data_IF_961067301704
#
_entry.id   IF_961067301704
#
_cell.length_a   1.000
_cell.length_b   1.000
_cell.length_c   1.000
_cell.angle_alpha   90.00
_cell.angle_beta   90.00
_cell.angle_gamma   90.00
#
_symmetry.space_group_name_H-M   'P 1'
#
loop_
_entity.id
_entity.type
_entity.pdbx_description
1 polymer ?
#
# COMPACT_ATOMS: atom_id res chain seq x y z
N UNK A 1 -45.31 -22.95 -46.18
CA UNK A 1 -43.89 -23.48 -45.06
C UNK A 1 -42.39 -22.91 -45.99
N UNK A 2 -42.00 -23.70 -47.16
CA UNK A 2 -40.88 -23.81 -47.65
C UNK A 2 -40.21 -22.51 -48.06
N UNK A 3 -41.13 -21.22 -48.70
CA UNK A 3 -40.58 -20.16 -48.30
C UNK A 3 -40.63 -19.01 -47.04
N UNK A 4 -41.00 -19.69 -45.87
CA UNK A 4 -40.65 -18.95 -44.87
C UNK A 4 -39.43 -19.69 -44.21
N UNK A 5 -39.14 -21.31 -44.62
CA UNK A 5 -38.11 -21.62 -43.91
C UNK A 5 -36.69 -20.88 -44.69
N UNK A 6 -36.66 -20.59 -46.13
CA UNK A 6 -35.92 -19.89 -47.09
C UNK A 6 -35.04 -18.47 -46.58
N UNK A 7 -36.33 -17.65 -45.70
CA UNK A 7 -36.33 -16.14 -45.32
C UNK A 7 -35.76 -16.73 -43.46
N UNK A 8 -36.57 -17.89 -42.70
CA UNK A 8 -36.07 -17.56 -41.25
C UNK A 8 -34.83 -18.00 -40.87
N UNK A 9 -34.28 -19.08 -41.74
CA UNK A 9 -32.47 -19.27 -41.99
C UNK A 9 -31.37 -18.48 -41.85
N UNK A 10 -31.62 -17.52 -42.92
CA UNK A 10 -30.76 -16.45 -42.88
C UNK A 10 -30.62 -15.25 -41.79
N UNK A 11 -31.95 -15.00 -41.54
CA UNK A 11 -32.25 -14.21 -40.39
C UNK A 11 -31.55 -14.79 -39.41
N UNK A 12 -31.69 -16.03 -39.02
CA UNK A 12 -31.22 -16.58 -37.83
C UNK A 12 -29.71 -16.56 -37.22
N UNK A 13 -28.81 -16.54 -38.60
CA UNK A 13 -27.70 -16.75 -39.03
C UNK A 13 -27.40 -15.56 -38.91
N UNK A 14 -28.08 -14.24 -39.30
CA UNK A 14 -27.51 -13.09 -38.87
C UNK A 14 -27.56 -12.36 -37.58
N UNK A 15 -28.74 -12.87 -36.72
CA UNK A 15 -28.97 -12.71 -35.57
C UNK A 15 -27.52 -13.33 -34.43
N UNK A 16 -27.40 -14.38 -35.15
CA UNK A 16 -26.41 -15.49 -34.14
C UNK A 16 -25.12 -14.68 -34.47
N UNK A 17 -24.68 -14.46 -35.69
CA UNK A 17 -23.63 -13.47 -35.40
C UNK A 17 -23.43 -12.36 -34.78
N UNK A 18 -24.37 -11.92 -34.94
CA UNK A 18 -24.44 -10.45 -34.52
C UNK A 18 -24.57 -10.29 -32.82
N UNK A 19 -25.15 -11.39 -32.69
CA UNK A 19 -24.99 -11.88 -30.85
C UNK A 19 -23.73 -12.39 -30.57
N UNK A 20 -23.23 -13.10 -31.73
CA UNK A 20 -21.60 -13.19 -31.03
C UNK A 20 -20.68 -12.48 -31.15
N UNK A 21 -20.92 -11.18 -32.39
CA UNK A 21 -19.83 -10.05 -32.42
C UNK A 21 -20.24 -9.17 -30.61
N UNK A 22 -21.60 -9.46 -29.94
CA UNK A 22 -22.12 -8.45 -29.16
C UNK A 22 -21.51 -8.77 -28.07
N UNK A 23 -20.81 -10.18 -27.82
CA UNK A 23 -19.80 -10.63 -26.85
C UNK A 23 -19.15 -9.79 -26.40
N UNK A 24 -18.88 -8.81 -25.40
CA UNK A 24 -17.38 -8.11 -24.91
C UNK A 24 -16.67 -8.87 -25.02
N UNK A 25 -15.66 -8.84 -25.56
CA UNK A 25 -14.25 -9.57 -25.57
C UNK A 25 -13.66 -9.05 -24.04
N UNK A 26 -13.81 -9.23 -23.11
CA UNK A 26 -13.16 -8.78 -22.41
C UNK A 26 -11.53 -8.77 -22.97
N UNK A 27 -10.81 -7.86 -22.92
CA UNK A 27 -9.44 -8.20 -23.16
C UNK A 27 -9.03 -9.19 -21.89
N UNK A 28 -8.01 -10.06 -22.56
CA UNK A 28 -7.59 -11.08 -21.76
C UNK A 28 -6.75 -10.11 -20.71
N UNK A 29 -7.29 -10.38 -19.95
CA UNK A 29 -6.24 -9.84 -18.66
C UNK A 29 -4.79 -9.39 -18.37
N UNK A 30 -4.14 -8.98 -18.69
CA UNK A 30 -2.85 -8.86 -18.81
C UNK A 30 -2.05 -8.88 -17.24
N UNK A 31 -1.96 -10.44 -17.54
CA UNK A 31 -1.56 -11.27 -16.33
C UNK A 31 0.00 -11.50 -16.17
N UNK A 32 0.99 -10.97 -15.49
CA UNK A 32 2.38 -11.51 -15.32
C UNK A 32 2.33 -12.08 -14.22
N UNK A 33 3.20 -13.50 -13.87
CA UNK A 33 3.44 -14.48 -13.00
C UNK A 33 4.94 -13.81 -12.60
N UNK A 34 5.32 -13.34 -11.32
CA UNK A 34 6.84 -13.55 -11.19
C UNK A 34 7.34 -14.02 -9.71
N UNK A 35 8.07 -14.32 -9.76
CA UNK A 35 9.15 -14.76 -8.49
C UNK A 35 10.68 -14.72 -8.73
N UNK A 36 11.46 -14.36 -7.27
CA UNK A 36 12.92 -15.03 -7.61
C UNK A 36 13.10 -16.80 -8.54
N UNK A 37 14.38 -16.19 -9.27
CA UNK A 37 14.62 -17.57 -9.90
C UNK A 37 13.44 -17.85 -10.88
N UNK A 38 12.48 -17.34 -11.60
CA UNK A 38 11.96 -17.38 -12.34
C UNK A 38 12.73 -17.75 -13.82
N UNK A 39 12.08 -18.62 -14.38
CA UNK A 39 13.07 -19.37 -15.66
C UNK A 39 12.13 -19.30 -16.79
N UNK A 40 10.56 -18.61 -17.01
CA UNK A 40 9.46 -18.39 -18.04
C UNK A 40 9.31 -17.10 -18.55
N UNK A 41 8.39 -16.75 -19.14
CA UNK A 41 7.72 -15.82 -20.01
C UNK A 41 6.35 -15.14 -19.17
N UNK A 42 6.21 -15.51 -17.71
CA UNK A 42 5.64 -14.93 -17.16
C UNK A 42 3.64 -15.27 -17.21
N UNK A 43 3.66 -16.18 -18.02
CA UNK A 43 2.25 -16.83 -18.26
C UNK A 43 1.72 -17.37 -17.23
N UNK A 44 2.32 -18.06 -16.83
CA UNK A 44 1.80 -18.67 -15.31
C UNK A 44 2.57 -19.14 -14.15
N UNK A 45 2.20 -19.70 -13.24
CA UNK A 45 3.05 -19.65 -11.86
C UNK A 45 4.44 -20.68 -12.41
N UNK A 46 4.05 -21.55 -13.18
CA UNK A 46 4.99 -22.49 -13.41
C UNK A 46 6.45 -22.32 -14.65
N UNK A 47 5.72 -21.12 -15.53
CA UNK A 47 6.49 -20.38 -16.37
C UNK A 47 6.81 -18.88 -15.57
N UNK A 48 6.84 -18.64 -14.20
CA UNK A 48 7.24 -17.40 -13.89
C UNK A 48 8.29 -16.38 -14.29
N UNK A 49 8.22 -15.20 -14.80
CA UNK A 49 8.98 -14.64 -15.81
C UNK A 49 10.05 -14.20 -15.16
N UNK A 50 11.32 -14.72 -16.48
CA UNK A 50 12.83 -14.82 -15.99
C UNK A 50 13.31 -13.11 -15.68
N UNK A 51 14.28 -13.34 -15.03
CA UNK A 51 15.25 -12.10 -15.47
C UNK A 51 16.14 -11.75 -16.75
N UNK A 52 16.30 -10.36 -17.43
CA UNK A 52 16.87 -10.51 -18.40
C UNK A 52 18.33 -11.11 -18.70
N UNK A 53 19.22 -10.78 -17.76
CA UNK A 53 20.05 -11.14 -17.10
C UNK A 53 20.46 -12.45 -16.28
N UNK A 54 20.48 -14.25 -16.88
CA UNK A 54 20.34 -15.11 -15.70
C UNK A 54 22.15 -14.82 -14.87
N UNK A 55 22.47 -13.88 -14.71
CA UNK A 55 24.15 -14.03 -13.65
C UNK A 55 23.76 -12.62 -13.37
N UNK A 56 23.60 -12.73 -12.37
CA UNK A 56 23.41 -11.33 -10.82
C UNK A 56 25.26 -10.80 -11.18
N UNK A 57 25.57 -9.51 -12.05
CA UNK A 57 27.11 -9.10 -11.76
C UNK A 57 26.72 -8.57 -10.73
N UNK A 58 27.67 -8.62 -9.57
CA UNK A 58 27.78 -7.77 -8.63
C UNK A 58 28.68 -6.47 -9.17
N UNK A 59 29.16 -6.21 -10.24
CA UNK A 59 29.71 -5.33 -10.71
C UNK A 59 29.24 -4.34 -11.48
N UNK A 60 28.15 -4.64 -11.76
CA UNK A 60 27.14 -3.87 -12.27
C UNK A 60 26.69 -2.73 -11.87
N UNK A 61 26.54 -1.42 -12.64
CA UNK A 61 26.15 -0.53 -11.63
C UNK A 61 24.38 -0.27 -11.29
N UNK A 62 23.84 -0.35 -10.04
CA UNK A 62 22.59 -0.58 -9.55
C UNK A 62 21.41 -0.45 -10.30
N UNK A 63 21.54 0.76 -11.34
CA UNK A 63 20.34 0.81 -12.25
C UNK A 63 20.16 -0.72 -13.35
N UNK A 64 21.48 -1.21 -13.61
CA UNK A 64 21.31 -2.27 -14.91
C UNK A 64 20.82 -3.25 -13.87
N UNK A 65 21.47 -3.06 -12.65
CA UNK A 65 20.54 -4.66 -11.68
C UNK A 65 19.22 -4.36 -11.53
N UNK A 66 18.56 -3.33 -11.34
CA UNK A 66 17.26 -3.08 -11.36
C UNK A 66 16.31 -3.27 -12.65
N UNK A 67 16.96 -3.14 -13.85
CA UNK A 67 16.42 -3.59 -14.79
C UNK A 67 15.90 -4.62 -15.27
N UNK A 68 17.42 -5.41 -14.98
CA UNK A 68 17.35 -6.94 -14.61
C UNK A 68 15.89 -7.95 -14.03
N UNK A 69 15.88 -6.94 -13.12
CA UNK A 69 14.95 -8.01 -11.65
C UNK A 69 13.08 -8.26 -12.72
N UNK A 70 12.96 -9.23 -12.32
CA UNK A 70 11.60 -10.22 -13.11
C UNK A 70 10.51 -8.98 -12.73
N UNK A 71 10.30 -8.34 -11.49
CA UNK A 71 9.19 -7.20 -11.13
C UNK A 71 9.30 -5.81 -12.06
N UNK A 72 10.45 -5.89 -11.90
CA UNK A 72 10.79 -4.39 -13.28
C UNK A 72 10.46 -4.61 -14.64
N UNK A 73 10.91 -5.77 -15.22
CA UNK A 73 10.41 -6.29 -16.48
C UNK A 73 8.85 -6.53 -16.13
N UNK A 74 8.39 -6.93 -15.52
CA UNK A 74 7.13 -7.57 -15.31
C UNK A 74 5.82 -6.13 -15.66
N UNK A 75 6.70 -4.51 -14.63
CA UNK A 75 5.61 -3.82 -14.76
C UNK A 75 6.21 -2.79 -16.18
N UNK A 76 7.66 -2.92 -16.86
CA UNK A 76 7.72 -2.17 -17.85
C UNK A 76 6.43 -3.15 -19.01
N UNK A 77 6.65 -4.38 -19.33
CA UNK A 77 5.75 -5.17 -20.20
C UNK A 77 4.47 -4.63 -19.73
N UNK A 78 3.57 -4.42 -18.12
CA UNK A 78 2.59 -3.90 -18.09
C UNK A 78 2.26 -2.42 -18.64
N UNK A 79 3.09 -1.37 -18.28
CA UNK A 79 3.25 -0.24 -18.61
C UNK A 79 2.60 -0.03 -20.05
N UNK A 80 3.66 -0.66 -21.58
CA UNK A 80 3.51 -1.06 -22.18
C UNK A 80 1.78 -1.53 -22.77
N UNK A 81 1.72 -2.17 -22.18
CA UNK A 81 0.24 -2.80 -22.46
C UNK A 81 -1.01 -2.37 -22.06
N UNK A 82 -0.80 -0.95 -21.65
CA UNK A 82 -1.77 -0.24 -20.65
C UNK A 82 -2.23 -0.89 -19.15
N UNK A 83 -1.50 -1.58 -18.57
CA UNK A 83 -2.04 -1.68 -17.27
C UNK A 83 -2.06 -3.25 -17.13
N UNK A 84 -2.20 -3.72 -15.77
CA UNK A 84 -2.54 -5.27 -15.86
C UNK A 84 -2.36 -5.70 -14.30
N UNK A 85 -2.22 -6.97 -13.93
CA UNK A 85 -2.03 -7.28 -12.77
C UNK A 85 -0.65 -8.04 -12.77
N UNK A 86 0.20 -8.18 -12.02
CA UNK A 86 1.46 -8.82 -10.95
C UNK A 86 0.61 -9.67 -10.31
N UNK A 87 1.26 -10.96 -10.58
CA UNK A 87 0.63 -12.01 -9.63
C UNK A 87 2.07 -12.59 -8.85
N UNK A 88 2.75 -12.19 -7.73
CA UNK A 88 3.62 -12.58 -6.87
C UNK A 88 3.10 -14.17 -7.06
N UNK A 89 4.19 -15.26 -7.26
CA UNK A 89 3.62 -16.66 -7.21
C UNK A 89 4.80 -17.50 -6.34
N UNK A 90 5.68 -16.56 -5.78
CA UNK A 90 6.77 -16.94 -4.69
C UNK A 90 7.47 -15.78 -4.25
N UNK A 91 8.51 -15.91 -3.12
CA UNK A 91 9.33 -15.07 -2.91
C UNK A 91 10.09 -13.82 -3.64
N UNK A 92 9.72 -12.74 -3.42
CA UNK A 92 10.85 -11.55 -4.28
C UNK A 92 11.22 -11.08 -3.14
N UNK A 93 12.68 -10.75 -3.14
CA UNK A 93 13.67 -10.32 -2.31
C UNK A 93 14.17 -8.86 -2.85
N UNK A 94 13.32 -7.87 -3.01
CA UNK A 94 14.23 -6.98 -3.49
C UNK A 94 15.72 -6.05 -2.54
N UNK A 95 16.84 -6.52 -3.04
CA UNK A 95 18.33 -6.28 -2.48
C UNK A 95 19.09 -5.35 -3.28
N UNK A 96 19.09 -4.34 -3.26
CA UNK A 96 20.37 -3.62 -4.05
C UNK A 96 21.40 -3.54 -3.29
N UNK A 97 21.84 -4.26 -2.39
CA UNK A 97 23.06 -3.55 -1.20
C UNK A 97 24.38 -3.65 -1.86
N UNK A 98 24.59 -3.98 -3.14
CA UNK A 98 26.12 -4.36 -3.79
C UNK A 98 26.48 -3.40 -3.61
N UNK A 99 26.98 -2.44 -2.86
CA UNK A 99 27.99 -1.14 -3.59
C UNK A 99 28.12 -0.38 -2.66
N UNK A 100 28.88 -0.02 -1.53
CA UNK A 100 29.42 0.93 -0.88
C UNK A 100 29.54 2.27 -1.07
N UNK A 101 28.36 2.46 -1.83
CA UNK A 101 28.07 3.88 -2.36
C UNK A 101 27.23 4.45 -0.55
N UNK A 102 27.68 5.36 -0.25
CA UNK A 102 27.47 6.69 0.44
C UNK A 102 26.54 7.52 -0.03
N UNK A 103 26.02 7.20 -1.62
CA UNK A 103 25.02 8.16 -2.21
C UNK A 103 24.11 7.12 -2.15
N UNK A 104 22.61 7.40 -1.18
CA UNK A 104 21.82 6.95 -0.99
C UNK A 104 20.54 6.70 -2.09
N UNK A 105 21.03 7.71 -3.25
CA UNK A 105 20.24 7.62 -4.58
C UNK A 105 20.31 6.26 -5.17
N UNK A 106 21.55 5.54 -4.91
CA UNK A 106 21.65 4.29 -5.78
C UNK A 106 20.82 2.92 -5.21
N UNK A 107 20.42 3.50 -4.01
CA UNK A 107 19.81 1.68 -2.83
C UNK A 107 18.74 1.98 -3.10
N UNK A 108 17.63 2.66 -3.88
CA UNK A 108 16.14 2.62 -4.04
C UNK A 108 15.79 1.72 -5.37
N UNK A 109 14.67 0.80 -5.06
CA UNK A 109 14.47 0.09 -6.81
C UNK A 109 13.55 1.17 -7.55
N UNK A 110 14.28 2.01 -7.96
CA UNK A 110 13.88 3.10 -8.76
C UNK A 110 13.13 2.97 -10.72
N UNK A 111 12.51 3.21 -11.21
CA UNK A 111 12.19 3.44 -12.84
C UNK A 111 12.42 4.27 -13.32
N UNK A 112 12.75 4.32 -14.41
CA UNK A 112 13.34 5.79 -15.88
C UNK A 112 12.16 6.06 -15.43
N UNK A 113 12.48 7.76 -15.57
CA UNK A 113 11.62 8.86 -15.23
C UNK A 113 10.66 8.92 -16.76
N UNK A 114 10.93 8.38 -17.88
CA UNK A 114 10.03 7.93 -18.87
C UNK A 114 9.10 7.38 -18.60
N UNK A 115 9.72 6.23 -17.86
CA UNK A 115 8.13 5.08 -17.71
C UNK A 115 7.18 5.49 -16.35
N UNK A 116 6.98 6.76 -15.90
CA UNK A 116 6.02 7.07 -15.21
C UNK A 116 5.10 7.82 -15.82
N UNK A 117 3.72 7.16 -15.37
CA UNK A 117 2.80 7.78 -16.04
C UNK A 117 1.29 7.37 -14.87
N UNK A 118 0.29 8.21 -14.43
CA UNK A 118 -1.12 8.26 -14.06
C UNK A 118 -1.82 7.65 -14.78
N UNK A 119 -1.90 7.32 -15.94
CA UNK A 119 -2.58 6.68 -17.23
C UNK A 119 -3.37 5.34 -17.32
N UNK A 120 -2.10 4.54 -16.70
CA UNK A 120 -1.88 3.23 -16.04
C UNK A 120 -1.66 2.90 -14.83
N UNK A 121 -2.70 1.89 -14.68
CA UNK A 121 -2.64 0.90 -12.87
C UNK A 121 -2.16 -0.15 -13.00
N UNK A 122 -1.45 -0.06 -11.96
CA UNK A 122 -1.01 -1.36 -11.99
C UNK A 122 -1.16 -2.24 -10.70
N UNK A 123 -1.48 -3.83 -10.55
CA UNK A 123 -2.26 -4.18 -9.21
C UNK A 123 -1.32 -5.46 -9.17
N UNK A 124 -1.30 -5.93 -7.83
CA UNK A 124 -0.13 -6.62 -7.05
C UNK A 124 -0.41 -7.16 -6.38
N UNK A 125 -0.75 -8.84 -6.76
CA UNK A 125 -1.93 -9.62 -5.61
C UNK A 125 -1.02 -11.17 -5.52
N UNK A 126 -0.98 -11.64 -4.75
CA UNK A 126 -0.68 -12.98 -4.26
C UNK A 126 -1.83 -14.00 -4.30
N UNK A 127 -2.84 -13.88 -4.76
CA UNK A 127 -4.25 -14.73 -4.89
C UNK A 127 -4.55 -14.14 -6.42
N UNK A 128 -4.55 -15.57 -7.15
CA UNK A 128 -5.11 -15.49 -8.40
C UNK A 128 -5.59 -16.59 -8.72
N UNK A 129 -6.88 -17.01 -9.69
CA UNK A 129 -7.27 -18.19 -10.19
C UNK A 129 -8.04 -18.55 -8.67
N UNK A 130 -8.20 -18.54 -7.88
CA UNK A 130 -8.30 -19.38 -6.98
C UNK A 130 -7.11 -19.87 -6.04
N UNK A 131 -5.83 -19.22 -6.29
CA UNK A 131 -4.59 -20.00 -5.81
C UNK A 131 -4.29 -19.22 -4.86
N UNK A 132 -4.34 -19.22 -3.71
CA UNK A 132 -3.28 -18.31 -2.42
C UNK A 132 -1.57 -18.66 -2.90
N UNK A 133 -0.77 -17.84 -3.29
CA UNK A 133 0.48 -18.16 -3.47
C UNK A 133 1.12 -18.09 -2.23
N UNK A 134 0.69 -17.40 -1.03
CA UNK A 134 1.12 -17.33 0.10
C UNK A 134 1.16 -18.39 0.77
N UNK A 135 0.13 -19.19 0.82
CA UNK A 135 -0.20 -20.42 1.08
C UNK A 135 0.79 -21.41 0.68
N UNK A 136 0.43 -21.70 -0.53
CA UNK A 136 1.08 -22.64 -1.80
C UNK A 136 2.70 -22.28 -2.00
N UNK A 137 3.33 -21.23 -2.11
CA UNK A 137 4.52 -21.05 -2.29
C UNK A 137 5.66 -20.41 -1.84
N UNK A 138 5.13 -19.45 -0.59
CA UNK A 138 5.37 -18.88 0.43
C UNK A 138 5.65 -17.25 -0.13
N UNK A 139 4.74 -17.23 -1.18
CA UNK A 139 4.80 -16.05 -2.00
C UNK A 139 4.75 -14.79 -1.32
N UNK A 140 5.53 -13.80 -0.86
CA UNK A 140 6.13 -12.37 -0.33
C UNK A 140 6.75 -11.49 -0.75
N UNK A 141 6.68 -9.96 -0.85
CA UNK A 141 7.95 -8.99 -1.27
C UNK A 141 8.12 -8.36 -0.37
N UNK A 142 9.71 -9.08 -0.50
CA UNK A 142 10.18 -8.71 0.95
C UNK A 142 11.34 -7.44 0.56
N UNK A 143 11.60 -6.47 1.04
CA UNK A 143 11.95 -5.22 0.71
C UNK A 143 13.05 -5.36 1.49
N UNK A 144 14.65 -5.38 1.03
CA UNK A 144 15.90 -5.87 1.41
C UNK A 144 16.41 -4.79 1.71
N UNK A 145 17.60 -4.67 2.41
CA UNK A 145 18.60 -3.46 2.61
C UNK A 145 18.68 -2.64 1.50
N UNK A 146 18.60 -1.45 1.94
CA UNK A 146 18.48 -0.09 1.49
C UNK A 146 17.36 -0.05 0.68
N UNK A 147 16.29 -0.44 0.03
CA UNK A 147 15.55 -0.55 -0.82
C UNK A 147 13.95 0.22 -0.74
N UNK A 148 13.94 1.74 -1.00
CA UNK A 148 13.00 1.82 -1.25
C UNK A 148 12.20 1.32 -2.89
N UNK A 149 10.89 1.23 -2.82
CA UNK A 149 10.46 0.75 -3.77
C UNK A 149 9.52 2.37 -4.92
N UNK A 150 10.15 3.07 -5.53
CA UNK A 150 9.52 3.87 -6.28
C UNK A 150 9.14 3.69 -7.41
N UNK A 151 7.46 3.82 -7.38
CA UNK A 151 6.25 3.44 -7.99
C UNK A 151 6.38 4.16 -9.36
N UNK A 152 6.48 3.69 -10.55
CA UNK A 152 6.03 4.45 -11.66
C UNK A 152 4.71 4.76 -12.08
N UNK A 153 3.82 4.51 -11.35
CA UNK A 153 2.25 4.48 -11.82
C UNK A 153 1.48 4.24 -10.81
N UNK A 154 0.17 4.35 -10.93
CA UNK A 154 -1.04 4.32 -9.79
C UNK A 154 -0.81 2.59 -9.47
N UNK A 155 -0.84 1.94 -8.20
CA UNK A 155 -0.48 0.97 -7.96
C UNK A 155 -1.68 0.48 -6.73
N UNK A 156 -2.12 -0.53 -6.91
CA UNK A 156 -2.96 -1.55 -6.04
C UNK A 156 -2.25 -2.35 -5.64
N UNK A 157 -2.47 -2.59 -3.83
CA UNK A 157 -1.49 -4.03 -3.53
C UNK A 157 -2.77 -4.36 -2.65
N UNK A 158 -3.34 -6.10 -3.20
CA UNK A 158 -4.25 -6.64 -2.62
C UNK A 158 -3.93 -8.18 -2.61
N UNK A 159 -4.07 -8.78 -1.61
CA UNK A 159 -4.42 -10.32 -0.80
C UNK A 159 -2.98 -10.30 -0.77
N UNK A 160 -1.50 -9.90 -0.53
CA UNK A 160 -0.54 -10.54 -0.87
C UNK A 160 0.37 -9.78 0.75
N UNK A 161 1.45 -10.79 0.88
CA UNK A 161 2.42 -10.24 2.22
C UNK A 161 3.64 -9.71 1.60
N UNK A 162 3.95 -8.32 2.10
CA UNK A 162 4.92 -7.58 2.38
C UNK A 162 5.61 -7.44 3.56
N UNK A 163 6.89 -7.73 3.52
CA UNK A 163 8.19 -7.97 4.32
C UNK A 163 9.02 -6.50 4.31
N UNK A 164 9.00 -6.12 5.48
CA UNK A 164 10.56 -5.08 5.45
C UNK A 164 11.88 -5.98 5.34
N UNK A 165 12.45 -5.44 4.66
CA UNK A 165 14.04 -6.40 5.08
C UNK A 165 15.06 -5.37 5.88
N UNK A 166 14.59 -4.63 6.08
CA UNK A 166 15.17 -3.26 7.38
C UNK A 166 14.66 -2.56 8.09
N UNK A 167 15.33 -1.48 9.12
CA UNK A 167 14.68 -0.84 9.43
C UNK A 167 14.05 0.77 8.30
N UNK A 168 13.08 1.00 8.47
CA UNK A 168 13.04 2.29 7.16
C UNK A 168 12.81 2.28 6.00
N UNK A 169 12.33 0.70 5.22
CA UNK A 169 12.31 0.23 3.64
C UNK A 169 10.36 0.35 3.74
N UNK A 170 10.31 0.60 2.53
CA UNK A 170 9.29 0.97 2.06
C UNK A 170 8.72 1.46 0.40
N UNK A 171 7.42 1.60 0.23
CA UNK A 171 7.07 2.13 -1.07
C UNK A 171 6.82 3.88 -1.12
N UNK A 172 7.46 4.17 -1.84
CA UNK A 172 6.99 5.85 -2.46
C UNK A 172 6.09 5.62 -3.73
N UNK A 173 5.25 6.25 -3.96
CA UNK A 173 4.10 6.46 -4.77
C UNK A 173 5.14 7.10 -5.95
N UNK A 174 6.00 7.91 -6.34
CA UNK A 174 6.67 8.29 -7.36
C UNK A 174 5.54 9.61 -7.60
N UNK A 175 4.46 10.03 -7.16
CA UNK A 175 3.28 10.88 -7.05
C UNK A 175 2.08 10.42 -7.51
N UNK A 176 2.27 9.64 -7.69
CA UNK A 176 0.83 8.65 -8.23
C UNK A 176 0.39 8.18 -6.82
N UNK A 177 -1.16 7.47 -7.30
CA UNK A 177 -1.93 7.02 -6.23
C UNK A 177 -1.25 5.61 -5.90
N UNK A 178 -1.18 5.23 -4.75
CA UNK A 178 -0.86 4.46 -4.15
C UNK A 178 -1.92 3.38 -3.08
N UNK A 179 -2.59 2.27 -3.27
CA UNK A 179 -3.33 2.06 -2.67
C UNK A 179 -3.29 0.65 -2.20
N UNK A 180 -3.03 0.41 -0.85
CA UNK A 180 -3.41 -1.26 -0.16
C UNK A 180 -4.80 -1.88 0.00
N UNK A 181 -5.18 -2.31 -0.48
CA UNK A 181 -6.66 -3.10 0.02
C UNK A 181 -6.71 -4.13 1.08
N UNK A 182 -7.82 -4.88 1.16
CA UNK A 182 -7.87 -5.74 2.15
C UNK A 182 -6.61 -7.07 1.96
N UNK A 183 -6.47 -7.65 2.58
CA UNK A 183 -5.98 -8.92 2.26
C UNK A 183 -4.37 -8.70 2.31
N UNK A 184 -3.67 -7.55 2.32
CA UNK A 184 -2.40 -6.93 2.33
C UNK A 184 -1.89 -6.97 3.70
N UNK A 185 -1.14 -7.86 3.98
CA UNK A 185 -0.46 -7.56 4.88
C UNK A 185 1.46 -7.52 5.20
N UNK A 186 1.24 -6.39 6.08
CA UNK A 186 2.57 -6.10 6.56
C UNK A 186 3.37 -6.82 7.84
N UNK A 187 4.55 -7.26 7.40
CA UNK A 187 5.39 -8.13 8.45
C UNK A 187 6.37 -7.47 8.85
N UNK A 188 7.17 -7.56 10.04
CA UNK A 188 8.54 -6.97 10.40
C UNK A 188 9.61 -7.55 9.50
N UNK A 189 10.72 -6.76 9.41
CA UNK A 189 12.12 -8.02 8.96
C UNK A 189 12.26 -8.50 9.87
N UNK A 190 12.31 -8.40 11.47
CA UNK A 190 12.38 -8.87 12.23
C UNK A 190 10.95 -9.12 13.17
N UNK A 191 10.85 -10.62 13.75
CA UNK A 191 9.67 -10.59 13.91
C UNK A 191 9.81 -9.95 15.74
N UNK A 192 11.17 -9.99 16.35
CA UNK A 192 11.59 -9.53 17.47
C UNK A 192 11.23 -8.23 17.52
N UNK A 193 11.08 -7.53 16.92
CA UNK A 193 11.35 -6.10 16.67
C UNK A 193 9.56 -5.81 16.32
N UNK A 194 8.73 -6.54 16.47
CA UNK A 194 7.25 -6.58 15.85
C UNK A 194 6.52 -5.14 16.54
N UNK A 195 6.88 -4.60 17.82
CA UNK A 195 6.69 -3.44 18.65
C UNK A 195 7.64 -2.05 18.01
N UNK A 196 8.31 -2.19 17.22
CA UNK A 196 9.06 -1.09 16.52
C UNK A 196 8.46 -0.60 15.23
N UNK A 197 7.99 0.17 15.02
CA UNK A 197 7.32 1.09 14.01
C UNK A 197 8.17 1.18 12.57
N UNK A 198 9.68 1.12 13.35
CA UNK A 198 10.13 0.72 12.04
C UNK A 198 10.79 -0.36 11.03
N UNK A 199 10.02 -1.58 11.95
CA UNK A 199 10.33 -2.72 11.71
C UNK A 199 9.14 -2.70 10.74
N UNK A 200 8.50 -2.14 10.26
CA UNK A 200 7.29 -2.35 8.97
C UNK A 200 7.94 -1.01 7.71
N UNK A 201 6.86 -1.34 6.64
CA UNK A 201 6.87 -0.52 5.69
C UNK A 201 6.59 0.47 5.85
N UNK A 202 7.67 1.68 5.34
CA UNK A 202 7.09 2.93 4.96
C UNK A 202 6.32 3.41 4.41
N UNK A 203 5.27 4.13 4.24
CA UNK A 203 4.64 4.77 2.61
C UNK A 203 5.19 6.03 2.11
N UNK A 204 5.28 6.26 1.71
CA UNK A 204 5.32 8.02 1.26
C UNK A 204 4.34 8.16 -0.15
N UNK A 205 4.21 9.36 -0.29
CA UNK A 205 3.74 9.57 -1.77
C UNK A 205 4.66 10.39 -2.87
N UNK A 206 5.49 10.95 -2.38
CA UNK A 206 6.79 11.67 -3.08
C UNK A 206 8.11 10.75 -3.42
N UNK A 207 8.53 11.16 -4.56
CA UNK A 207 10.04 10.30 -4.74
C UNK A 207 10.95 10.66 -3.77
N UNK A 208 11.77 9.82 -3.63
CA UNK A 208 13.25 10.57 -2.43
C UNK A 208 14.33 11.09 -3.67
N UNK A 209 14.59 12.25 -3.09
CA UNK A 209 15.79 13.35 -3.76
C UNK A 209 14.94 13.90 -5.03
N UNK A 210 14.08 13.86 -5.23
CA UNK A 210 12.89 14.65 -6.39
C UNK A 210 12.11 15.73 -5.89
N UNK A 211 12.14 16.61 -6.64
CA UNK A 211 11.07 17.34 -6.52
C UNK A 211 9.81 16.78 -7.28
N UNK A 212 8.50 16.58 -6.68
CA UNK A 212 7.51 15.87 -7.26
C UNK A 212 6.41 17.30 -7.49
N UNK A 213 5.57 17.08 -8.84
CA UNK A 213 4.67 18.15 -9.23
C UNK A 213 3.43 17.04 -9.30
N UNK A 214 3.28 16.22 -8.70
CA UNK A 214 1.63 15.32 -8.62
C UNK A 214 1.50 15.28 -7.36
N UNK A 215 -0.02 15.03 -7.51
CA UNK A 215 -0.91 14.90 -6.49
C UNK A 215 -0.91 13.34 -5.83
N UNK A 216 0.06 12.89 -5.16
CA UNK A 216 -0.05 11.51 -4.68
C UNK A 216 -1.36 11.43 -3.51
N UNK A 217 -1.74 10.19 -3.53
CA UNK A 217 -3.06 9.99 -3.29
C UNK A 217 -3.06 8.46 -2.38
N UNK A 218 -2.67 8.38 -0.85
CA UNK A 218 -2.60 7.22 -0.24
C UNK A 218 -3.46 6.63 0.03
N UNK A 219 -3.94 5.23 0.02
CA UNK A 219 -4.93 4.91 0.72
C UNK A 219 -4.61 3.48 1.20
N UNK A 220 -5.03 2.99 2.79
CA UNK A 220 -4.65 2.15 3.65
C UNK A 220 -6.06 1.52 3.97
N UNK A 221 -6.30 0.10 3.65
CA UNK A 221 -7.08 -0.79 4.37
C UNK A 221 -6.65 -2.28 4.28
N UNK A 222 -6.13 -2.17 5.05
CA UNK A 222 -5.16 -3.52 5.48
C UNK A 222 -6.08 -3.96 6.66
N UNK A 223 -6.79 -4.35 7.15
CA UNK A 223 -7.78 -4.75 8.19
C UNK A 223 -7.00 -4.36 9.53
N UNK A 224 -6.35 -5.73 10.01
CA UNK A 224 -5.63 -5.54 11.50
C UNK A 224 -4.35 -5.42 11.68
N UNK A 225 -3.73 -5.48 10.07
CA UNK A 225 -2.53 -5.50 9.87
C UNK A 225 -1.25 -4.29 10.42
N UNK A 226 -0.25 -4.34 11.13
CA UNK A 226 0.87 -3.42 11.70
C UNK A 226 1.11 -2.57 10.43
N UNK A 227 1.27 -1.25 10.39
CA UNK A 227 1.72 -0.71 9.53
C UNK A 227 2.58 0.91 10.40
N UNK A 228 3.92 0.72 9.99
CA UNK A 228 5.09 1.59 10.64
C UNK A 228 4.92 3.09 10.01
N UNK A 229 4.95 3.40 9.05
CA UNK A 229 5.18 4.85 9.21
C UNK A 229 4.12 5.38 7.74
N UNK A 230 3.69 6.52 7.40
CA UNK A 230 2.78 7.07 6.58
C UNK A 230 3.00 8.37 6.32
N UNK A 231 3.30 8.90 5.39
CA UNK A 231 3.81 10.43 4.73
C UNK A 231 3.68 10.61 3.30
N UNK A 232 1.95 11.36 3.17
CA UNK A 232 1.86 12.38 1.95
C UNK A 232 2.89 12.91 1.40
N UNK A 233 3.80 13.23 1.69
CA UNK A 233 4.96 13.71 1.07
C UNK A 233 5.99 13.17 0.86
N UNK A 234 7.16 13.45 0.71
CA UNK A 234 8.50 12.65 0.29
C UNK A 234 9.02 11.72 1.30
N UNK A 235 9.59 11.08 0.93
CA UNK A 235 10.66 10.39 2.24
C UNK A 235 11.84 10.31 1.72
N UNK A 236 12.67 11.24 2.68
CA UNK A 236 14.33 11.56 2.18
C UNK A 236 14.74 12.89 3.08
N UNK A 237 16.28 12.55 3.13
CA UNK A 237 17.05 13.19 3.72
C UNK A 237 18.13 13.84 3.89
N UNK A 238 18.02 15.27 3.12
CA UNK A 238 19.11 16.37 2.62
C UNK A 238 18.54 17.45 2.85
N UNK A 239 19.27 18.17 3.51
CA UNK A 239 19.27 20.01 4.16
C UNK A 239 19.17 20.65 2.56
N UNK A 240 18.50 21.23 2.17
CA UNK A 240 19.37 21.71 1.01
C UNK A 240 18.23 21.85 -0.59
N UNK A 241 17.62 20.41 -0.37
CA UNK A 241 16.27 20.56 -1.64
C UNK A 241 14.92 20.50 -1.17
N UNK A 242 14.82 22.02 -1.93
CA UNK A 242 13.07 22.87 -2.09
C UNK A 242 12.22 21.80 -2.63
N UNK A 243 11.93 20.66 -2.47
CA UNK A 243 10.77 20.19 -3.22
C UNK A 243 9.35 19.31 -2.57
N UNK A 244 8.96 20.50 -2.94
CA UNK A 244 7.21 19.90 -3.81
C UNK A 244 6.61 20.93 -4.04
N UNK A 245 7.37 21.15 -5.20
CA UNK A 245 6.70 23.15 -5.64
C UNK A 245 5.08 22.53 -6.26
N UNK A 246 4.03 22.90 -5.72
CA UNK A 246 2.54 22.89 -6.18
C UNK A 246 1.77 21.80 -5.59
N UNK A 247 2.25 21.00 -5.20
CA UNK A 247 1.47 19.53 -5.13
C UNK A 247 1.00 19.50 -3.78
N UNK A 248 -0.38 19.23 -4.15
CA UNK A 248 -1.29 18.39 -2.65
C UNK A 248 -1.25 17.15 -2.55
N UNK A 249 -1.42 16.97 -1.20
CA UNK A 249 -0.96 15.19 -0.66
C UNK A 249 -2.36 14.98 -0.36
N UNK A 250 -2.61 13.91 -0.25
CA UNK A 250 -4.18 13.26 -0.02
C UNK A 250 -3.83 11.65 0.67
N UNK A 251 -3.47 11.54 2.07
CA UNK A 251 -3.47 10.14 3.02
C UNK A 251 -5.06 9.93 3.26
N UNK A 252 -5.14 8.45 2.86
CA UNK A 252 -6.84 8.01 3.35
C UNK A 252 -6.51 6.73 4.37
N UNK A 253 -7.12 6.78 5.31
CA UNK A 253 -7.26 5.49 5.98
C UNK A 253 -8.14 4.60 6.52
N UNK A 254 -8.15 3.51 5.60
CA UNK A 254 -9.68 2.88 6.14
C UNK A 254 -9.77 1.79 7.33
N UNK A 255 -8.57 1.21 7.58
CA UNK A 255 -8.03 0.10 8.29
C UNK A 255 -6.89 -0.16 8.49
N UNK A 256 -6.16 -0.67 9.44
CA UNK A 256 -4.92 -1.03 9.90
C UNK A 256 -4.49 -0.90 11.11
N UNK A 257 -3.38 -0.93 12.01
CA UNK A 257 -2.99 -0.92 12.87
C UNK A 257 -1.79 0.07 13.23
N UNK A 258 -1.65 1.42 13.12
CA UNK A 258 -0.56 2.20 12.38
C UNK A 258 0.50 2.52 14.38
N UNK A 259 1.68 2.10 14.02
CA UNK A 259 2.19 1.84 15.00
C UNK A 259 3.53 3.10 15.04
N UNK A 260 3.66 3.81 14.06
CA UNK A 260 4.58 5.00 14.14
C UNK A 260 3.37 6.30 13.65
N UNK A 261 4.46 7.17 13.05
CA UNK A 261 3.60 8.56 12.63
C UNK A 261 2.45 8.19 11.29
N UNK A 262 1.93 9.09 10.85
CA UNK A 262 1.41 9.67 9.83
C UNK A 262 1.21 10.97 9.53
N UNK A 263 1.95 11.61 8.84
CA UNK A 263 2.40 12.80 8.62
C UNK A 263 1.60 12.93 6.78
N UNK A 264 0.54 14.38 6.52
CA UNK A 264 0.08 14.40 5.85
C UNK A 264 1.15 15.39 4.57
N UNK A 265 2.22 15.56 5.26
CA UNK A 265 3.77 15.99 4.04
C UNK A 265 4.97 15.17 4.12
N UNK A 266 6.03 15.32 4.28
CA UNK A 266 7.29 14.98 4.59
C UNK A 266 7.48 14.39 5.51
N UNK A 267 8.61 13.39 5.82
CA UNK A 267 9.02 12.57 7.20
C UNK A 267 10.45 13.57 7.44
N UNK A 268 11.24 14.27 7.45
CA UNK A 268 12.67 14.55 7.60
C UNK A 268 11.80 15.98 7.79
N UNK A 269 13.27 16.66 8.49
CA UNK A 269 12.93 17.97 8.91
C UNK A 269 13.33 18.88 7.34
N UNK A 270 13.26 19.55 7.07
CA UNK A 270 13.76 20.60 6.30
C UNK A 270 13.46 20.26 4.67
N UNK A 271 12.66 19.58 4.89
CA UNK A 271 11.40 19.34 3.19
C UNK A 271 10.43 19.99 2.95
N UNK A 272 10.27 20.75 1.80
CA UNK A 272 8.90 21.46 2.33
C UNK A 272 7.82 21.27 1.47
N UNK A 273 6.32 20.96 1.69
CA UNK A 273 5.10 20.68 0.67
C UNK A 273 4.81 22.12 0.27
N UNK A 274 4.85 22.37 -0.89
CA UNK A 274 3.76 23.48 -1.64
C UNK A 274 2.93 23.36 -2.07
N UNK A 275 1.73 23.08 -1.67
CA UNK A 275 0.36 22.53 -1.80
C UNK A 275 -0.66 22.37 -0.06
N UNK A 276 -1.38 21.56 0.01
CA UNK A 276 -2.36 21.28 0.84
C UNK A 276 -2.16 19.81 1.24
N UNK A 277 -2.27 19.75 2.53
CA UNK A 277 -2.07 18.26 2.89
C UNK A 277 -3.54 18.10 3.37
N UNK A 278 -4.36 16.80 2.94
CA UNK A 278 -5.35 15.95 3.27
C UNK A 278 -4.78 14.78 4.12
N UNK A 279 -5.50 14.36 5.23
CA UNK A 279 -5.34 13.43 6.19
C UNK A 279 -7.18 12.73 6.31
N UNK A 280 -7.61 11.57 5.73
CA UNK A 280 -9.07 10.97 6.43
C UNK A 280 -8.97 9.71 6.74
N UNK A 281 -9.50 10.04 8.14
CA UNK A 281 -9.38 8.64 9.14
C UNK A 281 -10.79 8.29 9.05
N UNK A 282 -11.52 6.79 8.34
CA UNK A 282 -12.45 6.11 8.79
C UNK A 282 -12.20 5.18 9.47
N UNK A 283 -11.16 4.39 10.17
CA UNK A 283 -11.03 3.77 10.91
C UNK A 283 -9.40 3.52 11.26
N UNK A 284 -9.27 2.52 12.29
CA UNK A 284 -8.22 1.38 12.43
C UNK A 284 -7.75 1.96 13.87
N UNK A 285 -6.54 1.26 14.04
CA UNK A 285 -5.91 1.40 16.02
C UNK A 285 -4.77 2.22 15.66
N UNK A 286 -4.72 3.50 16.59
CA UNK A 286 -3.78 4.67 16.34
C UNK A 286 -2.89 4.70 17.50
N UNK A 287 -1.54 3.99 17.48
CA UNK A 287 -0.15 4.34 18.51
C UNK A 287 0.61 5.12 18.39
N UNK A 288 0.91 5.70 17.21
CA UNK A 288 1.71 6.61 16.84
C UNK A 288 1.29 8.23 16.74
N UNK A 289 1.67 8.93 16.07
CA UNK A 289 1.09 10.59 16.17
C UNK A 289 0.85 10.87 15.02
N UNK A 290 0.16 11.76 14.82
CA UNK A 290 -0.94 11.98 13.82
C UNK A 290 -0.48 13.59 13.11
N UNK A 291 0.41 13.81 12.38
CA UNK A 291 0.54 15.46 11.89
C UNK A 291 0.12 15.97 10.72
N UNK A 292 -0.58 17.03 10.68
CA UNK A 292 -1.43 17.19 9.52
C UNK A 292 -0.46 17.72 8.58
N UNK A 293 0.49 18.43 8.70
CA UNK A 293 2.29 18.09 7.87
C UNK A 293 2.72 17.76 7.86
N UNK A 294 3.28 17.09 8.83
CA UNK A 294 4.45 16.32 9.01
C UNK A 294 5.41 16.42 9.80
N UNK A 295 6.89 16.39 9.37
CA UNK A 295 8.25 17.05 9.73
C UNK A 295 8.70 17.97 8.95
N UNK A 296 8.18 18.35 7.82
CA UNK A 296 8.82 18.86 6.60
C UNK A 296 8.49 20.84 6.78
N UNK A 297 7.01 21.03 7.25
CA UNK A 297 6.69 22.43 6.94
C UNK A 297 5.97 22.67 5.48
N UNK A 298 5.73 23.49 5.56
CA UNK A 298 5.06 24.52 4.06
C UNK A 298 5.75 25.62 3.41
N UNK A 299 6.15 25.22 2.17
CA UNK A 299 6.83 25.92 1.24
C UNK A 299 5.92 27.53 0.87
N UNK A 300 4.92 27.01 1.05
CA UNK A 300 3.81 28.33 0.76
C UNK A 300 3.06 28.75 1.72
N UNK A 301 3.10 30.12 2.02
CA UNK A 301 2.09 31.03 3.04
C UNK A 301 0.78 30.86 3.44
N UNK A 302 0.18 30.06 2.15
CA UNK A 302 -1.17 29.74 1.43
C UNK A 302 -1.51 28.80 1.71
N UNK A 303 -0.67 27.19 1.97
CA UNK A 303 -0.87 26.17 2.28
C UNK A 303 -1.73 25.81 3.99
N UNK A 304 -2.97 24.60 3.31
CA UNK A 304 -3.73 24.42 4.29
C UNK A 304 -3.34 22.94 4.81
N UNK A 305 -3.33 22.95 5.72
CA UNK A 305 -3.61 21.04 6.46
C UNK A 305 -5.05 20.75 7.39
N UNK A 306 -5.61 19.80 6.44
CA UNK A 306 -7.07 19.03 7.35
C UNK A 306 -6.88 17.48 7.51
N UNK A 307 -6.91 17.50 8.58
CA UNK A 307 -7.38 16.25 9.45
C UNK A 307 -8.76 15.84 9.59
N UNK A 308 -9.34 15.15 8.98
CA UNK A 308 -10.68 14.83 8.62
C UNK A 308 -10.61 13.52 9.77
N UNK A 309 -11.43 13.47 10.85
CA UNK A 309 -11.74 11.81 11.81
C UNK A 309 -13.18 11.62 11.80
N UNK A 310 -13.37 10.09 11.24
CA UNK A 310 -15.00 10.29 11.35
C UNK A 310 -14.86 8.33 12.05
N UNK A 311 -13.98 8.12 12.41
CA UNK A 311 -13.39 6.55 13.13
C UNK A 311 -12.21 6.38 13.68
N UNK A 312 -12.74 5.16 14.05
CA UNK A 312 -11.05 4.64 14.39
C UNK A 312 -10.24 4.77 15.88
N UNK A 313 -9.86 3.70 16.80
CA UNK A 313 -9.45 3.63 18.33
C UNK A 313 -8.01 4.23 18.35
N UNK A 314 -8.19 5.57 18.96
CA UNK A 314 -7.01 6.28 20.15
C UNK A 314 -6.77 6.10 21.25
N UNK A 315 -6.92 5.26 21.92
CA UNK A 315 -6.65 4.96 23.29
C UNK A 315 -5.43 5.18 23.59
N UNK A 316 -4.63 4.83 22.79
CA UNK A 316 -3.16 4.74 23.00
C UNK A 316 -2.18 5.72 21.87
N UNK A 317 -3.01 6.50 20.99
CA UNK A 317 -1.93 7.28 20.29
C UNK A 317 -1.78 8.29 21.22
N UNK A 318 -0.55 9.08 20.58
CA UNK A 318 0.57 9.76 21.37
C UNK A 318 0.02 10.92 21.06
N UNK A 319 -0.65 11.37 19.85
CA UNK A 319 -1.20 12.60 19.64
C UNK A 319 -1.71 12.81 18.59
N UNK A 320 -2.57 14.12 18.30
CA UNK A 320 -2.90 14.82 16.87
C UNK A 320 -2.27 15.91 16.43
N UNK A 321 -1.75 16.29 16.28
CA UNK A 321 -0.86 17.88 15.51
C UNK A 321 -1.48 18.30 14.33
N UNK A 322 -1.07 19.48 14.43
CA UNK A 322 -0.89 20.52 13.25
C UNK A 322 0.08 20.19 12.72
N UNK A 323 1.58 20.18 13.53
CA UNK A 323 2.53 19.76 13.12
C UNK A 323 3.60 19.05 13.72
N UNK A 324 4.23 18.34 13.82
CA UNK A 324 5.62 17.63 14.34
C UNK A 324 6.47 19.21 15.46
N UNK A 325 6.77 18.76 16.32
CA UNK A 325 7.23 18.97 17.71
C UNK A 325 8.66 19.29 16.97
N UNK A 326 8.77 20.66 16.91
CA UNK A 326 10.18 21.46 16.61
C UNK A 326 10.31 22.63 15.30
N UNK A 327 8.93 22.28 14.51
CA UNK A 327 8.89 23.49 13.63
C UNK A 327 9.00 24.31 13.92
N UNK A 328 9.54 25.79 13.62
CA UNK A 328 9.73 26.94 14.24
C UNK A 328 9.77 27.90 13.03
N UNK A 329 9.07 27.33 11.72
CA UNK A 329 8.84 27.80 10.44
C UNK A 329 7.89 27.33 9.85
N UNK A 330 7.13 28.34 8.47
CA UNK A 330 6.62 27.14 8.07
C UNK A 330 5.85 26.43 7.94
N UNK A 331 4.67 26.89 9.02
CA UNK A 331 3.29 26.45 9.56
C UNK A 331 2.41 26.32 7.99
N UNK A 332 1.27 25.68 8.08
CA UNK A 332 -0.13 26.26 7.93
C UNK A 332 -0.71 27.64 7.83
N UNK A 333 -0.66 28.20 6.59
CA UNK A 333 -1.64 28.90 7.17
C UNK A 333 -2.99 28.76 7.77
N UNK A 334 -3.60 27.80 8.15
CA UNK A 334 -4.79 27.40 8.21
C UNK A 334 -4.52 25.69 8.56
N UNK A 335 -5.04 25.20 9.61
CA UNK A 335 -4.89 24.00 9.98
C UNK A 335 -6.24 23.62 11.19
N UNK A 336 -6.94 22.73 10.11
CA UNK A 336 -8.31 22.39 10.51
C UNK A 336 -8.16 21.05 11.45
N UNK A 337 -8.70 20.56 11.92
CA UNK A 337 -9.05 18.98 12.55
C UNK A 337 -10.62 18.86 12.19
N UNK A 338 -11.17 18.38 11.67
CA UNK A 338 -13.08 18.18 11.25
C UNK A 338 -13.14 16.83 11.57
N UNK A 339 -14.14 17.10 13.37
CA UNK A 339 -14.61 15.49 13.75
C UNK A 339 -15.58 15.47 13.50
N UNK A 340 -16.78 16.48 12.44
CA UNK A 340 -18.10 16.66 12.27
C UNK A 340 -18.72 15.00 12.29
N UNK A 341 -18.07 14.22 11.93
CA UNK A 341 -18.73 12.73 11.11
C UNK A 341 -17.89 12.07 12.54
N UNK A 342 -17.09 11.80 13.91
CA UNK A 342 -17.21 11.38 14.48
C UNK A 342 -18.12 11.01 15.47
N UNK A 343 -17.95 9.92 16.06
CA UNK A 343 -19.02 9.81 17.51
C UNK A 343 -18.13 10.30 18.46
N UNK A 344 -19.13 10.64 19.28
CA UNK A 344 -18.75 11.54 20.59
C UNK A 344 -17.85 11.04 21.57
N UNK A 345 -17.55 9.39 21.21
CA UNK A 345 -16.23 8.83 22.13
C UNK A 345 -15.01 9.25 21.09
N UNK A 346 -15.45 9.19 19.94
CA UNK A 346 -14.03 9.37 18.96
C UNK A 346 -13.30 10.85 19.37
N UNK A 347 -14.46 11.39 19.37
CA UNK A 347 -13.94 13.17 19.36
C UNK A 347 -13.81 13.54 20.82
N UNK A 348 -14.20 13.15 22.18
CA UNK A 348 -13.84 13.22 23.36
C UNK A 348 -12.56 12.70 23.72
N UNK A 349 -11.85 11.62 23.21
CA UNK A 349 -10.65 10.78 22.93
C UNK A 349 -9.47 11.66 22.26
N UNK A 350 -10.14 12.52 20.85
CA UNK A 350 -9.39 12.71 20.17
C UNK A 350 -8.90 14.84 20.92
N UNK A 351 -9.77 15.26 21.55
CA UNK A 351 -9.50 16.32 21.81
C UNK A 351 -8.74 16.20 23.44
N UNK A 352 -8.90 15.14 23.98
CA UNK A 352 -7.55 14.95 25.24
C UNK A 352 -6.49 14.88 24.45
N UNK A 353 -6.33 14.74 23.21
CA UNK A 353 -4.05 14.52 22.90
C UNK A 353 -4.37 15.57 21.53
N UNK A 354 -5.31 16.46 21.02
CA UNK A 354 -4.92 17.32 20.02
C UNK A 354 -4.41 19.09 20.27
N UNK A 355 -3.19 18.90 19.49
CA UNK A 355 -2.89 20.60 19.90
C UNK A 355 -2.70 21.15 18.50
N UNK A 356 -2.19 22.54 18.39
CA UNK A 356 -2.01 22.84 17.61
C UNK A 356 -2.45 23.81 16.08
N UNK A 357 -3.96 23.09 16.00
CA UNK A 357 -4.90 23.22 14.94
C UNK A 357 -5.69 24.75 14.85
N UNK A 358 -6.04 25.68 14.02
CA UNK A 358 -6.60 26.53 14.20
C UNK A 358 -7.97 26.66 14.29
N UNK A 359 -8.65 25.91 13.84
CA UNK A 359 -9.94 25.35 13.90
C UNK A 359 -10.30 23.73 14.34
N UNK A 360 -10.64 23.93 14.94
CA UNK A 360 -11.75 22.59 15.37
C UNK A 360 -13.37 22.25 15.38
N UNK A 361 -13.52 21.73 14.29
CA UNK A 361 -14.75 21.16 14.04
C UNK A 361 -15.41 20.29 14.78
N UNK A 362 -16.32 20.29 15.66
CA UNK A 362 -17.21 19.02 17.04
C UNK A 362 -18.28 18.41 15.87
N UNK A 363 -18.45 17.39 16.42
CA UNK A 363 -20.03 16.50 16.36
C UNK A 363 -21.17 17.25 16.72
N UNK A 364 -22.29 17.34 16.05
CA UNK A 364 -23.26 18.17 16.14
C UNK A 364 -24.32 17.78 17.96
N UNK A 365 -24.08 18.51 18.64
CA UNK A 365 -24.73 17.93 20.06
C UNK A 365 -23.49 17.98 21.39
N UNK A 366 -21.88 17.55 20.71
CA UNK A 366 -21.33 17.76 21.57
C UNK A 366 -20.98 18.51 22.52
N UNK A 367 -20.86 18.57 23.81
CA UNK A 367 -20.61 19.64 24.34
C UNK A 367 -18.77 19.27 25.05
N UNK A 368 -18.78 20.09 24.82
CA UNK A 368 -17.07 19.89 24.73
C UNK A 368 -16.77 19.93 26.38
N UNK A 369 -15.89 19.00 26.86
CA UNK A 369 -15.25 18.76 28.30
C UNK A 369 -14.35 20.04 28.25
N UNK A 370 -15.29 20.56 29.14
CA UNK A 370 -14.57 21.74 30.20
C UNK A 370 -13.85 20.96 31.09
N UNK A 371 -12.53 21.53 30.90
CA UNK A 371 -11.50 21.44 31.74
C UNK A 371 -11.60 22.49 32.74
N UNK A 372 -12.50 21.37 33.51
CA UNK A 372 -12.30 22.37 35.14
C UNK A 372 -10.94 23.34 35.26
N UNK A 373 -10.71 24.55 35.49
CA UNK A 373 -9.67 25.57 35.95
C UNK A 373 -9.05 24.78 36.97
N UNK A 374 -7.78 24.13 36.87
CA UNK A 374 -6.85 23.43 37.76
C UNK A 374 -7.35 24.14 39.17
N UNK A 375 -8.19 23.11 39.97
CA UNK A 375 -8.07 23.68 41.63
C UNK A 375 -7.06 23.90 42.33
N UNK A 376 -6.91 24.98 42.56
CA UNK A 376 -5.44 26.28 43.25
C UNK A 376 -5.65 25.19 44.57
N UNK A 377 -4.35 24.44 43.89
CA UNK A 377 -3.73 23.23 45.26
C UNK A 377 -3.30 24.20 45.98
N UNK A 378 -3.29 24.41 47.16
CA UNK A 378 -3.05 24.99 48.78
C UNK A 378 -1.37 24.83 48.83
N UNK A 379 -0.98 26.01 48.90
CA UNK A 379 0.72 25.86 49.39
C UNK A 379 1.11 24.34 49.92
N UNK A 380 2.13 23.30 49.51
CA UNK A 380 2.38 22.77 50.46
C UNK A 380 3.46 23.21 51.55
N UNK A 381 2.76 22.74 52.89
CA UNK A 381 3.51 23.31 54.05
C UNK A 381 4.71 22.34 54.41
N UNK A 382 5.99 23.16 54.19
CA UNK A 382 7.27 22.94 54.30
C UNK A 382 7.63 22.20 55.72
N UNK A 383 8.23 20.87 55.37
CA UNK A 383 8.80 20.26 55.92
C UNK A 383 10.02 19.33 55.81
N UNK A 384 10.65 20.08 56.08
CA UNK A 384 12.44 20.19 56.14
C UNK A 384 12.68 18.91 56.58
N UNK A 385 13.18 17.84 56.29
CA UNK A 385 14.02 16.87 56.53
C UNK A 385 15.07 16.38 55.69
N UNK A 386 16.46 16.36 56.42
CA UNK A 386 17.42 16.21 55.46
C UNK A 386 17.48 15.02 55.06
N UNK A 387 18.51 14.21 53.54
CA UNK A 387 18.49 13.02 53.01
C UNK A 387 19.49 12.54 54.03
N UNK A 388 19.30 11.37 54.79
CA UNK A 388 20.93 10.68 55.35
C UNK A 388 21.29 9.68 54.27
N UNK A 389 22.82 9.25 53.88
CA UNK A 389 23.58 8.89 53.17
C UNK A 389 23.23 7.50 53.36
N UNK A 390 23.10 6.43 52.57
CA UNK A 390 23.61 5.25 52.58
C UNK A 390 23.96 4.18 51.04
N UNK A 391 25.32 4.16 50.99
CA UNK A 391 25.38 2.58 50.19
C UNK A 391 25.12 2.20 48.94
N UNK A 392 26.20 2.13 48.06
CA UNK A 392 26.19 1.15 47.17
C UNK A 392 26.01 -0.31 47.28
N UNK A 393 26.03 -1.29 46.55
CA UNK A 393 26.59 -2.07 45.82
C UNK A 393 26.50 -2.65 44.80
N UNK A 394 27.48 -3.13 43.92
CA UNK A 394 28.10 -4.44 42.82
C UNK A 394 27.18 -4.72 42.03
N UNK A 395 28.12 -4.85 40.69
CA UNK A 395 28.31 -5.78 39.30
C UNK A 395 27.82 -6.75 39.59
N UNK A 396 27.17 -7.97 38.76
CA UNK A 396 27.41 -9.03 38.67
C UNK A 396 27.33 -9.51 37.31
N UNK A 397 28.29 -10.68 36.54
CA UNK A 397 28.53 -10.70 35.19
C UNK A 397 28.05 -11.34 34.56
N UNK A 398 27.73 -11.74 32.88
CA UNK A 398 26.99 -12.62 32.10
C UNK A 398 26.85 -13.76 32.13
N UNK A 399 25.99 -15.09 32.10
CA UNK A 399 25.99 -15.72 31.24
C UNK A 399 25.59 -15.96 30.11
N UNK A 400 26.73 -16.82 29.45
CA UNK A 400 26.77 -17.40 28.04
C UNK A 400 25.99 -19.11 27.78
N UNK A 401 25.33 -19.16 26.48
CA UNK A 401 24.98 -20.60 25.97
C UNK A 401 23.49 -20.93 26.23
N UNK A 402 23.26 -21.52 25.09
CA UNK A 402 23.74 -21.78 24.20
C UNK A 402 22.49 -22.72 22.68
N UNK A 403 22.35 -22.87 21.68
CA UNK A 403 22.02 -24.53 21.07
C UNK A 403 20.87 -24.53 20.50
N UNK A 404 20.73 -24.49 18.78
CA UNK A 404 20.05 -24.92 18.03
C UNK A 404 18.90 -26.28 18.24
N UNK A 405 17.95 -26.57 17.42
CA UNK A 405 17.56 -27.96 16.74
C UNK A 405 16.68 -27.67 15.93
N UNK A 406 16.97 -27.74 15.01
CA UNK A 406 16.33 -28.38 13.64
C UNK A 406 15.67 -29.57 13.59
N UNK A 407 14.25 -29.41 12.85
CA UNK A 407 14.14 -30.95 12.49
C UNK A 407 13.13 -30.53 11.15
N UNK A 408 13.35 -31.28 10.43
CA UNK A 408 12.64 -31.49 8.88
C UNK A 408 11.12 -31.97 8.72
N UNK A 409 10.41 -30.98 7.81
CA UNK A 409 8.93 -31.57 7.93
C UNK A 409 8.96 -32.36 6.26
N UNK A 410 8.12 -33.53 5.87
CA UNK A 410 7.60 -33.99 5.14
C UNK A 410 7.31 -33.46 3.87
N UNK A 411 7.61 -33.91 2.44
CA UNK A 411 6.92 -33.27 1.07
C UNK A 411 5.67 -34.20 1.35
N UNK A 412 4.88 -32.99 0.48
CA UNK A 412 3.50 -33.24 0.22
C UNK A 412 3.59 -33.86 -1.79
N UNK A 413 2.73 -34.51 -1.95
CA UNK A 413 2.64 -34.44 -3.60
C UNK A 413 1.84 -33.27 -4.53
N UNK A 414 2.56 -33.20 -4.98
CA UNK A 414 1.89 -32.51 -6.43
C UNK A 414 0.37 -32.23 -6.74
N UNK A 415 -0.23 -31.17 -6.37
CA UNK A 415 -1.61 -30.67 -7.12
C UNK A 415 -1.53 -30.53 -8.44
N UNK A 416 -2.61 -31.07 -9.17
CA UNK A 416 -2.90 -31.10 -11.06
C UNK A 416 -3.16 -29.57 -11.19
N UNK A 417 -2.72 -29.29 -12.61
CA UNK A 417 -2.85 -27.71 -12.94
C UNK A 417 -3.86 -27.70 -13.57
N UNK A 418 -4.48 -26.15 -13.34
CA UNK A 418 -5.48 -25.68 -13.42
C UNK A 418 -4.96 -24.89 -14.71
N UNK A 419 -5.96 -25.39 -16.11
CA UNK A 419 -6.09 -25.02 -17.28
C UNK A 419 -6.98 -23.37 -17.01
N UNK A 420 -6.43 -21.99 -16.89
CA UNK A 420 -7.20 -20.62 -16.84
C UNK A 420 -7.92 -20.37 -18.21
N UNK A 421 -9.36 -20.70 -18.56
CA UNK A 421 -10.02 -20.33 -19.52
C UNK A 421 -11.62 -19.64 -18.99
N UNK A 422 -12.24 -18.97 -19.59
CA UNK A 422 -13.52 -18.42 -18.94
C UNK A 422 -14.48 -19.74 -18.88
N UNK A 423 -15.14 -19.66 -17.53
CA UNK A 423 -15.37 -20.96 -16.92
C UNK A 423 -16.35 -21.65 -18.14
N UNK A 424 -16.07 -22.55 -18.07
CA UNK A 424 -16.41 -24.03 -19.54
C UNK A 424 -17.76 -24.61 -19.18
N UNK A 425 -18.32 -24.41 -18.18
CA UNK A 425 -20.05 -24.21 -17.99
C UNK A 425 -20.63 -22.84 -18.62
N UNK A 426 -20.31 -21.69 -18.92
CA UNK A 426 -20.78 -20.59 -19.60
C UNK A 426 -20.68 -21.01 -20.83
N UNK A 427 -19.51 -21.21 -21.35
CA UNK A 427 -19.61 -21.80 -22.51
C UNK A 427 -20.63 -23.00 -22.86
N UNK A 428 -20.28 -24.34 -22.53
CA UNK A 428 -21.29 -24.95 -22.74
C UNK A 428 -22.88 -24.26 -22.23
N UNK A 429 -23.35 -24.02 -21.44
CA UNK A 429 -24.34 -23.65 -21.00
C UNK A 429 -25.31 -22.65 -22.24
N UNK A 430 -24.36 -21.58 -22.89
CA UNK A 430 -24.92 -20.95 -24.04
C UNK A 430 -25.07 -21.77 -25.23
N UNK A 431 -24.19 -22.81 -25.44
CA UNK A 431 -23.79 -23.68 -26.55
C UNK A 431 -25.25 -24.80 -26.57
N UNK A 432 -25.63 -25.23 -25.06
CA UNK A 432 -26.27 -25.88 -25.16
C UNK A 432 -28.21 -25.33 -25.29
N UNK A 433 -28.26 -23.86 -25.12
CA UNK A 433 -29.14 -22.85 -25.10
C UNK A 433 -29.95 -22.69 -26.31
N UNK A 434 -28.44 -22.79 -26.92
CA UNK A 434 -28.81 -22.36 -28.95
C UNK A 434 -29.52 -23.75 -29.37
N UNK A 435 -28.67 -24.56 -29.10
CA UNK A 435 -29.23 -26.37 -29.59
C UNK A 435 -30.56 -26.38 -29.41
N UNK A 436 -31.30 -26.52 -28.12
CA UNK A 436 -32.49 -26.21 -27.70
C UNK A 436 -33.54 -25.68 -28.09
N UNK A 437 -33.56 -24.25 -28.54
CA UNK A 437 -33.63 -23.47 -29.29
C UNK A 437 -33.95 -23.53 -30.54
N UNK A 438 -32.96 -24.20 -31.52
CA UNK A 438 -32.98 -24.53 -32.60
C UNK A 438 -33.63 -25.80 -32.39
N UNK A 439 -34.09 -26.96 -31.76
CA UNK A 439 -34.59 -28.34 -31.56
C UNK A 439 -36.07 -27.77 -31.29
N UNK A 440 -36.39 -26.70 -30.51
CA UNK A 440 -37.73 -26.54 -30.42
C UNK A 440 -38.24 -25.77 -31.86
N UNK A 441 -37.74 -24.91 -32.44
CA UNK A 441 -38.05 -24.13 -33.55
C UNK A 441 -38.72 -25.09 -34.28
N UNK A 442 -37.95 -26.21 -35.02
CA UNK A 442 -37.91 -27.33 -35.75
C UNK A 442 -38.52 -28.25 -35.81
N UNK A 443 -39.37 -28.40 -34.08
CA UNK A 443 -40.78 -29.18 -33.59
C UNK A 443 -41.74 -28.97 -34.18
N UNK A 444 -41.92 -27.09 -33.77
CA UNK A 444 -43.02 -26.24 -34.21
C UNK A 444 -43.22 -26.10 -35.46
N UNK A 445 -42.33 -26.02 -36.40
CA UNK A 445 -42.24 -26.07 -37.57
C UNK A 445 -42.68 -27.49 -38.36
N UNK A 446 -42.41 -28.76 -37.78
CA UNK A 446 -42.76 -29.96 -38.24
C UNK A 446 -44.22 -29.94 -37.29
N UNK A 447 -44.85 -29.92 -36.21
CA UNK A 447 -45.99 -29.39 -35.96
C UNK A 447 -47.42 -28.57 -36.88
N UNK A 448 -46.86 -27.87 -37.60
CA UNK A 448 -47.94 -27.16 -38.16
C UNK A 448 -48.19 -27.85 -39.61
N UNK A 449 -47.73 -29.39 -40.48
CA UNK A 449 -48.24 -30.14 -41.33
C UNK A 449 -49.03 -30.98 -41.16
N UNK A 450 -49.75 -30.97 -40.17
CA UNK A 450 -50.76 -31.96 -40.01
C UNK A 450 -52.27 -30.47 -39.87
#
# INVERSE_FOLDING_TARGET
MKKLAKFLIPVLAIVLVAALCAIPMTAADNVIFVKDGGTGDGSSADSALKPTTGNYDPTTSNTARQKDHALYQAIVKLLENGGGTIVVCGPIVLDLTTGQSNNETTRDFMFDASLHTDDVTITYTSVYNGVDYRETAGAKLVLGTGSHVVLPSPSVFENMTIAAGAENRGFCAGGHALTFNPGTLFEPYDASLAADPKAYPVICGGERYKKNTMNPVITVDVGESPVGHIYGGQYGIGSGYDMLEGSSTKVIIKSGTFLGDIGGGARHSGTMLFGNSEILIEGGVFKGTINAIGNGGFGDVNSTATVVISGGDFTDCFGVYDSAVGITGNLAKYALLDLSNASNEVASAIQGISAGFTETVLPAGFAPVTTAAPETTAAPETTTAAPETTAAPETTAPAEEDDETTSPAPSTPAAPKAEGGAPIGLIIGIVAAVIVIAVIVVVVLKKKKA
#
